data_IF_403528964664
#
_entry.id   IF_403528964664
#
_cell.length_a   1.000
_cell.length_b   1.000
_cell.length_c   1.000
_cell.angle_alpha   90.00
_cell.angle_beta   90.00
_cell.angle_gamma   90.00
#
_symmetry.space_group_name_H-M   'P 1'
#
loop_
_entity.id
_entity.type
_entity.pdbx_description
1 polymer ?
#
# COMPACT_ATOMS: atom_id res chain seq x y z
N UNK A 1 -9.52 18.14 -5.16
CA UNK A 1 -10.34 16.82 -5.87
C UNK A 1 -9.43 15.91 -5.32
N UNK A 2 -9.97 15.39 -4.28
CA UNK A 2 -9.17 14.37 -3.94
C UNK A 2 -8.61 12.90 -4.75
N UNK A 3 -7.53 12.24 -4.19
CA UNK A 3 -6.81 11.44 -5.60
C UNK A 3 -7.26 9.91 -4.55
N UNK A 4 -7.96 9.25 -5.33
CA UNK A 4 -7.54 8.09 -5.19
C UNK A 4 -6.48 6.83 -5.35
N UNK A 5 -5.89 6.57 -4.80
CA UNK A 5 -4.95 5.23 -5.25
C UNK A 5 -5.16 3.98 -5.04
N UNK A 6 -5.24 2.99 -6.41
CA UNK A 6 -5.68 1.78 -6.64
C UNK A 6 -4.85 1.01 -6.74
N UNK A 7 -4.41 -0.10 -5.60
CA UNK A 7 -3.87 -0.75 -7.27
C UNK A 7 -4.46 -2.49 -7.70
N UNK A 8 -4.33 -2.54 -8.70
CA UNK A 8 -5.18 -4.04 -9.36
C UNK A 8 -3.95 -5.16 -9.44
N UNK A 9 -4.61 -6.03 -8.85
CA UNK A 9 -4.05 -7.82 -8.69
C UNK A 9 -5.15 -8.72 -9.41
N UNK A 10 -4.43 -10.17 -9.89
CA UNK A 10 -5.47 -10.78 -10.47
C UNK A 10 -4.34 -12.00 -11.03
N UNK A 11 -4.95 -13.03 -11.19
CA UNK A 11 -4.30 -13.71 -12.37
C UNK A 11 -3.84 -13.48 -13.54
N UNK A 12 -2.98 -14.07 -14.39
CA UNK A 12 -2.65 -13.99 -15.55
C UNK A 12 -4.01 -14.46 -16.28
N UNK A 13 -4.36 -13.82 -17.22
CA UNK A 13 -5.76 -13.88 -17.77
C UNK A 13 -7.11 -13.57 -17.09
N UNK A 14 -6.67 -12.88 -15.93
CA UNK A 14 -8.30 -12.48 -15.40
C UNK A 14 -8.73 -11.35 -15.86
N UNK A 15 -7.84 -10.95 -17.00
CA UNK A 15 -8.48 -9.15 -17.22
C UNK A 15 -7.97 -7.94 -17.02
N UNK A 16 -6.88 -7.97 -16.12
CA UNK A 16 -6.64 -6.58 -15.60
C UNK A 16 -6.76 -5.82 -16.59
N UNK A 17 -5.58 -5.59 -17.27
CA UNK A 17 -5.33 -4.75 -18.29
C UNK A 17 -6.40 -4.27 -19.31
N UNK A 18 -7.53 -5.31 -19.29
CA UNK A 18 -8.41 -5.19 -20.04
C UNK A 18 -9.97 -3.73 -19.27
N UNK A 19 -9.60 -4.47 -17.95
CA UNK A 19 -10.45 -3.96 -16.55
C UNK A 19 -10.13 -2.18 -17.00
N UNK A 20 -8.33 -2.21 -16.65
CA UNK A 20 -8.43 -0.42 -16.59
C UNK A 20 -8.28 -0.18 -18.12
N UNK A 21 -8.55 -0.68 -19.05
CA UNK A 21 -8.41 0.09 -20.50
C UNK A 21 -9.24 0.63 -20.25
N UNK A 22 -10.91 -0.50 -20.14
CA UNK A 22 -12.52 -0.53 -20.31
C UNK A 22 -12.85 1.32 -19.30
N UNK A 23 -12.01 1.12 -17.75
CA UNK A 23 -12.44 2.44 -16.88
C UNK A 23 -11.97 3.85 -17.80
N UNK A 24 -10.33 3.82 -18.63
CA UNK A 24 -10.19 4.66 -19.29
C UNK A 24 -10.93 5.16 -20.51
N UNK A 25 -11.87 3.58 -21.02
CA UNK A 25 -12.57 4.56 -22.28
C UNK A 25 -13.67 4.73 -21.66
N UNK A 26 -14.57 4.32 -20.68
CA UNK A 26 -15.85 5.29 -20.10
C UNK A 26 -15.97 5.80 -19.47
N UNK A 27 -14.58 6.34 -18.73
CA UNK A 27 -14.70 8.24 -18.24
C UNK A 27 -13.90 9.01 -19.36
N UNK A 28 -13.53 8.34 -20.68
CA UNK A 28 -13.38 9.25 -21.76
C UNK A 28 -11.85 9.71 -21.57
N UNK A 29 -11.23 9.27 -20.81
CA UNK A 29 -9.85 9.59 -20.31
C UNK A 29 -8.79 9.15 -21.62
N UNK A 30 -9.47 8.42 -22.76
CA UNK A 30 -8.66 8.65 -23.87
C UNK A 30 -8.83 9.46 -24.56
N UNK A 31 -7.26 10.32 -25.33
CA UNK A 31 -7.18 10.99 -26.34
C UNK A 31 -7.85 10.07 -27.74
N UNK A 32 -8.04 10.93 -28.85
CA UNK A 32 -8.86 10.67 -29.71
C UNK A 32 -7.49 9.62 -30.73
N UNK A 33 -6.06 10.24 -31.31
CA UNK A 33 -5.33 9.78 -31.69
C UNK A 33 -5.02 8.95 -31.04
N UNK A 34 -4.82 8.29 -30.01
CA UNK A 34 -4.87 6.84 -29.27
C UNK A 34 -5.86 5.94 -29.43
N UNK A 35 -6.99 6.15 -29.27
CA UNK A 35 -8.41 5.47 -30.11
C UNK A 35 -8.10 4.80 -31.14
N UNK A 36 -7.57 5.77 -32.15
CA UNK A 36 -7.77 5.49 -33.61
C UNK A 36 -6.45 4.54 -33.51
N UNK A 37 -5.51 4.50 -33.23
CA UNK A 37 -4.48 3.99 -33.15
C UNK A 37 -4.71 2.95 -32.74
N UNK A 38 -5.36 2.15 -31.79
CA UNK A 38 -5.64 1.59 -30.57
C UNK A 38 -6.71 0.27 -31.96
N UNK A 39 -7.74 0.48 -32.51
CA UNK A 39 -8.23 0.34 -33.46
C UNK A 39 -8.00 -0.11 -34.30
N UNK A 40 -7.01 0.54 -35.52
CA UNK A 40 -6.08 -0.17 -36.19
C UNK A 40 -4.35 -1.23 -35.51
N UNK A 41 -4.50 -1.44 -34.43
CA UNK A 41 -3.88 -2.38 -34.09
C UNK A 41 -4.41 -3.34 -33.77
N UNK A 42 -5.71 -3.76 -33.32
CA UNK A 42 -7.06 -4.98 -32.92
C UNK A 42 -7.13 -5.10 -34.33
N UNK A 43 -7.24 -4.49 -35.22
CA UNK A 43 -7.72 -4.49 -36.85
C UNK A 43 -6.29 -5.46 -37.22
N UNK A 44 -5.36 -5.41 -36.89
CA UNK A 44 -4.17 -5.78 -37.37
C UNK A 44 -3.79 -7.13 -36.86
N UNK A 45 -4.48 -7.44 -35.80
CA UNK A 45 -4.58 -8.61 -34.78
C UNK A 45 -5.60 -9.23 -35.17
N UNK A 46 -6.38 -8.83 -36.24
CA UNK A 46 -7.72 -9.92 -36.55
C UNK A 46 -8.94 -9.83 -35.98
N UNK A 47 -8.97 -8.96 -34.61
CA UNK A 47 -9.69 -8.96 -33.58
C UNK A 47 -11.06 -8.31 -34.04
N UNK A 48 -12.52 -8.77 -33.84
CA UNK A 48 -13.82 -8.16 -34.35
C UNK A 48 -14.34 -6.49 -33.49
N UNK A 49 -13.28 -6.90 -31.86
CA UNK A 49 -13.66 -5.65 -31.47
C UNK A 49 -12.24 -4.61 -30.70
N UNK A 50 -12.33 -3.88 -30.30
CA UNK A 50 -11.27 -3.14 -29.73
C UNK A 50 -10.96 -3.26 -28.69
N UNK A 51 -9.17 -4.04 -28.54
CA UNK A 51 -8.70 -4.70 -27.63
C UNK A 51 -8.34 -3.53 -26.64
N UNK A 52 -8.68 -3.27 -25.52
CA UNK A 52 -8.12 -2.15 -24.77
C UNK A 52 -7.12 -2.38 -24.03
N UNK A 53 -6.32 -3.34 -23.93
CA UNK A 53 -5.74 -4.30 -23.22
C UNK A 53 -4.41 -3.24 -23.51
N UNK A 54 -4.16 -3.26 -24.58
CA UNK A 54 -3.38 -2.81 -25.70
C UNK A 54 -2.62 -1.07 -24.71
N UNK A 55 -3.34 -0.89 -23.96
CA UNK A 55 -3.41 1.12 -23.70
C UNK A 55 -2.58 0.89 -22.55
N UNK A 56 -2.75 -0.38 -21.82
CA UNK A 56 -1.54 -0.41 -20.72
C UNK A 56 -0.06 -1.00 -20.69
N UNK A 57 -0.21 -2.32 -21.24
CA UNK A 57 1.24 -2.75 -22.05
C UNK A 57 2.11 -2.07 -22.75
N UNK A 58 2.76 -1.34 -21.94
CA UNK A 58 4.20 -0.12 -21.97
C UNK A 58 5.17 -0.60 -22.36
N UNK A 59 6.00 -1.86 -22.31
CA UNK A 59 6.92 -2.47 -22.71
C UNK A 59 6.57 -3.40 -23.73
N UNK A 60 7.62 -3.58 -24.44
CA UNK A 60 7.80 -4.13 -25.97
C UNK A 60 7.36 -6.24 -25.17
N UNK A 61 7.92 -5.86 -24.46
CA UNK A 61 8.18 -7.58 -23.75
C UNK A 61 7.43 -7.81 -23.17
N UNK A 62 6.09 -6.48 -22.41
CA UNK A 62 4.95 -7.19 -22.12
C UNK A 62 3.80 -7.59 -23.01
N UNK A 63 3.96 -6.88 -23.98
CA UNK A 63 3.20 -7.07 -25.20
C UNK A 63 3.44 -8.71 -26.55
N UNK A 64 4.74 -8.91 -25.74
CA UNK A 64 5.33 -10.06 -26.55
C UNK A 64 4.43 -11.12 -25.84
N UNK A 65 4.83 -10.74 -24.51
CA UNK A 65 4.64 -12.29 -23.47
C UNK A 65 3.24 -12.43 -22.88
N UNK A 66 2.04 -11.30 -22.95
CA UNK A 66 0.78 -10.65 -22.65
C UNK A 66 0.64 -10.91 -21.06
N UNK A 67 1.96 -10.54 -20.71
CA UNK A 67 2.11 -10.44 -19.24
C UNK A 67 2.11 -8.70 -18.61
N UNK A 68 2.07 -8.31 -17.18
CA UNK A 68 2.25 -7.20 -17.24
C UNK A 68 3.48 -7.64 -16.36
N UNK A 69 4.83 -6.44 -16.29
CA UNK A 69 5.90 -6.65 -15.90
C UNK A 69 6.23 -6.45 -14.50
N UNK A 70 6.60 -4.85 -15.05
CA UNK A 70 6.68 -3.37 -13.96
C UNK A 70 5.72 -2.78 -13.47
N UNK A 71 5.54 -2.13 -12.73
CA UNK A 71 4.40 -1.38 -11.99
C UNK A 71 3.79 -0.24 -12.97
N UNK A 72 3.22 -0.19 -13.96
CA UNK A 72 2.82 1.31 -14.73
C UNK A 72 1.74 1.91 -13.81
N UNK A 73 1.84 3.16 -13.62
CA UNK A 73 1.23 3.68 -13.25
C UNK A 73 -0.03 4.83 -14.01
N UNK A 74 -1.32 4.35 -13.84
CA UNK A 74 -2.39 5.17 -15.20
C UNK A 74 -2.93 6.37 -13.95
N UNK A 75 -3.60 7.12 -14.93
CA UNK A 75 -4.08 8.19 -13.83
C UNK A 75 -5.34 8.55 -14.97
N UNK A 76 -6.56 8.73 -14.44
CA UNK A 76 -7.85 8.71 -14.94
C UNK A 76 -8.54 9.73 -13.94
N UNK A 77 -9.61 10.65 -14.67
CA UNK A 77 -10.43 11.07 -13.11
C UNK A 77 -12.14 11.44 -14.18
N UNK A 78 -12.85 11.69 -12.86
CA UNK A 78 -14.47 11.50 -13.26
C UNK A 78 -14.69 13.10 -13.11
N UNK A 79 -16.00 13.59 -13.52
CA UNK A 79 -16.08 14.75 -12.69
C UNK A 79 -15.91 15.28 -11.70
N UNK A 80 -15.94 14.20 -10.73
CA UNK A 80 -16.09 14.25 -9.06
C UNK A 80 -14.61 13.84 -8.24
N UNK A 81 -13.73 13.10 -9.29
CA UNK A 81 -12.59 12.47 -8.54
C UNK A 81 -11.41 12.02 -9.30
N UNK A 82 -10.27 12.33 -8.78
CA UNK A 82 -8.88 11.76 -9.71
C UNK A 82 -8.62 10.48 -8.97
N UNK A 83 -7.77 9.93 -10.11
CA UNK A 83 -7.65 8.42 -9.45
C UNK A 83 -6.18 7.86 -10.26
N UNK A 84 -5.51 7.26 -9.17
CA UNK A 84 -4.46 6.56 -10.10
C UNK A 84 -4.22 5.56 -9.90
N UNK A 85 -4.21 4.04 -10.33
CA UNK A 85 -4.09 2.67 -10.67
C UNK A 85 -2.62 2.36 -11.13
N UNK A 86 -2.12 1.86 -9.76
CA UNK A 86 -0.96 1.21 -9.99
C UNK A 86 -1.26 -0.50 -10.53
N UNK A 87 -0.84 -1.00 -11.75
CA UNK A 87 -1.03 -2.01 -12.53
C UNK A 87 0.24 -3.08 -11.97
N UNK A 88 -0.29 -3.55 -10.92
CA UNK A 88 0.54 -4.75 -10.65
C UNK A 88 0.33 -6.08 -11.13
N UNK A 89 2.16 -6.23 -11.60
CA UNK A 89 1.94 -7.92 -11.88
C UNK A 89 1.51 -9.04 -11.66
N UNK A 90 0.71 -9.88 -12.03
CA UNK A 90 0.47 -10.67 -11.37
C UNK A 90 1.16 -12.29 -10.75
N UNK A 91 2.09 -12.23 -11.40
CA UNK A 91 3.04 -13.39 -11.58
C UNK A 91 3.66 -13.59 -10.27
N UNK A 92 4.18 -15.11 -10.40
CA UNK A 92 5.03 -14.98 -8.69
C UNK A 92 5.81 -14.94 -8.45
N UNK A 93 6.75 -14.30 -9.76
CA UNK A 93 8.14 -13.89 -9.45
C UNK A 93 7.85 -12.36 -9.34
N UNK A 94 7.00 -11.80 -9.05
CA UNK A 94 7.01 -10.24 -9.34
C UNK A 94 6.01 -9.46 -8.13
N UNK A 95 6.01 -10.62 -6.96
CA UNK A 95 5.62 -10.12 -5.79
C UNK A 95 6.32 -8.79 -5.24
N UNK A 96 7.52 -8.46 -5.23
CA UNK A 96 8.35 -7.62 -5.05
C UNK A 96 7.40 -5.96 -5.32
N UNK A 97 7.14 -6.13 -6.76
CA UNK A 97 6.69 -4.97 -7.53
C UNK A 97 4.92 -4.80 -7.44
N UNK A 98 4.07 -5.96 -6.92
CA UNK A 98 3.12 -5.86 -5.72
C UNK A 98 3.28 -5.37 -4.32
N UNK A 99 4.05 -5.44 -3.96
CA UNK A 99 4.12 -4.80 -2.27
C UNK A 99 4.72 -3.23 -2.70
N UNK A 100 5.49 -2.99 -3.59
CA UNK A 100 5.80 -1.63 -3.95
C UNK A 100 4.59 -0.93 -3.97
N UNK A 101 3.90 -0.95 -5.63
CA UNK A 101 2.89 0.03 -5.94
C UNK A 101 1.47 -0.59 -5.44
N UNK A 102 1.55 -1.21 -4.35
CA UNK A 102 0.50 -1.77 -3.66
C UNK A 102 0.74 -0.74 -1.91
N UNK A 103 2.09 -0.70 -1.70
CA UNK A 103 2.23 0.16 -0.23
C UNK A 103 1.66 1.46 -0.27
N UNK A 104 0.80 1.86 -1.18
CA UNK A 104 0.22 3.67 -0.76
C UNK A 104 -1.36 3.57 -1.58
N UNK A 105 -1.78 2.15 -1.88
CA UNK A 105 -3.17 1.81 -2.31
C UNK A 105 -3.81 1.82 -0.94
N UNK A 106 -5.10 2.67 -1.38
CA UNK A 106 -6.15 2.77 -0.27
C UNK A 106 -7.19 1.92 -0.86
N UNK A 107 -7.50 1.12 -2.08
CA UNK A 107 -8.32 -0.03 -2.91
C UNK A 107 -7.34 -0.44 -3.11
N UNK A 108 -7.71 -2.11 -3.46
CA UNK A 108 -7.34 -3.10 -4.07
C UNK A 108 -8.33 -3.82 -4.60
N UNK A 109 -8.35 -4.05 -5.63
CA UNK A 109 -8.86 -4.79 -6.99
C UNK A 109 -8.51 -5.65 -7.09
N UNK A 110 -8.92 -6.64 -6.45
CA UNK A 110 -8.69 -8.33 -6.97
C UNK A 110 -9.98 -8.75 -8.52
N UNK A 111 -8.55 -9.29 -9.63
CA UNK A 111 -9.56 -9.71 -9.77
C UNK A 111 -9.91 -10.83 -10.42
N UNK A 112 -10.70 -12.13 -10.40
CA UNK A 112 -11.29 -13.21 -10.32
C UNK A 112 -11.78 -14.05 -11.89
N UNK A 113 -11.41 -14.74 -12.38
CA UNK A 113 -11.69 -15.07 -13.73
C UNK A 113 -13.09 -15.99 -13.25
N UNK A 114 -14.04 -15.79 -13.42
CA UNK A 114 -15.76 -16.47 -13.04
C UNK A 114 -15.41 -18.24 -13.95
N UNK A 115 -14.44 -18.12 -14.59
CA UNK A 115 -14.72 -19.77 -14.65
C UNK A 115 -13.54 -20.43 -14.15
N UNK A 116 -12.44 -19.54 -13.64
CA UNK A 116 -11.27 -20.54 -12.99
C UNK A 116 -11.73 -20.61 -11.49
N UNK A 117 -12.60 -19.44 -10.85
CA UNK A 117 -12.75 -19.80 -9.51
C UNK A 117 -11.25 -18.96 -8.72
N UNK A 118 -11.09 -19.54 -7.62
CA UNK A 118 -10.39 -19.00 -6.99
C UNK A 118 -8.98 -19.67 -7.17
N UNK A 119 -8.34 -18.88 -7.30
CA UNK A 119 -6.40 -19.59 -7.67
C UNK A 119 -5.57 -19.74 -6.44
N UNK A 120 -4.31 -19.81 -6.75
CA UNK A 120 -3.20 -19.82 -5.54
C UNK A 120 -2.81 -18.08 -5.71
N UNK A 121 -2.81 -17.52 -6.93
CA UNK A 121 -2.25 -16.37 -7.01
C UNK A 121 -3.33 -15.29 -6.18
N UNK A 122 -5.08 -15.34 -6.40
CA UNK A 122 -5.68 -14.37 -5.13
C UNK A 122 -5.54 -15.16 -4.20
N UNK A 123 -5.25 -16.12 -3.18
CA UNK A 123 -4.63 -16.09 -2.26
C UNK A 123 -3.41 -15.28 -1.47
N UNK A 124 -2.55 -15.23 -2.67
CA UNK A 124 -0.91 -14.28 -2.84
C UNK A 124 -1.59 -13.11 -2.41
N UNK A 125 -2.69 -12.28 -3.84
CA UNK A 125 -3.40 -10.72 -3.26
C UNK A 125 -3.88 -10.56 -2.36
N UNK A 126 -4.61 -11.30 -2.25
CA UNK A 126 -5.35 -11.09 -0.53
C UNK A 126 -4.55 -11.17 0.32
N UNK A 127 -3.89 -11.95 1.03
CA UNK A 127 -2.61 -11.68 1.70
C UNK A 127 -1.58 -10.29 2.06
N UNK A 128 -1.36 -10.28 0.93
CA UNK A 128 -0.45 -8.87 0.61
C UNK A 128 -1.28 -8.04 0.66
N UNK A 129 -2.29 -7.93 0.62
CA UNK A 129 -3.21 -6.61 0.30
C UNK A 129 -3.31 -6.32 2.02
N UNK A 130 -3.83 -7.69 2.50
CA UNK A 130 -3.86 -7.77 4.08
C UNK A 130 -2.75 -7.58 4.81
N UNK A 131 -1.68 -7.96 4.65
CA UNK A 131 -0.76 -7.04 5.00
C UNK A 131 -0.05 -5.90 5.60
N UNK A 132 -0.27 -5.47 3.87
CA UNK A 132 -0.03 -3.74 3.74
C UNK A 132 -1.40 -3.26 4.51
N UNK A 133 -2.43 -3.87 4.61
CA UNK A 133 -3.65 -2.94 5.57
C UNK A 133 -4.37 -2.02 4.66
N UNK A 134 -4.50 -2.44 3.34
CA UNK A 134 -4.90 -1.50 2.14
C UNK A 134 -6.66 -1.32 2.69
N UNK A 135 -7.35 -0.40 3.22
CA UNK A 135 -8.10 -0.45 3.98
C UNK A 135 -9.60 -0.74 3.24
N UNK A 136 -9.90 -0.89 1.93
CA UNK A 136 -10.74 -1.46 0.91
C UNK A 136 -10.33 -2.46 0.47
N UNK A 137 -10.62 -3.58 0.05
CA UNK A 137 -10.94 -4.97 -1.09
C UNK A 137 -12.03 -4.74 -2.02
N UNK A 138 -11.81 -4.28 -3.27
CA UNK A 138 -13.07 -4.86 -4.39
C UNK A 138 -12.49 -6.29 -5.05
N UNK A 139 -13.37 -7.18 -5.24
CA UNK A 139 -13.49 -8.44 -5.02
C UNK A 139 -14.28 -8.45 -6.96
N UNK A 140 -13.24 -8.43 -8.14
CA UNK A 140 -14.16 -8.13 -9.20
C UNK A 140 -14.49 -9.60 -9.84
N UNK A 141 -14.87 -10.22 -9.99
CA UNK A 141 -15.52 -11.59 -10.34
C UNK A 141 -15.93 -11.18 -11.97
N UNK A 142 -14.78 -10.89 -12.98
CA UNK A 142 -14.27 -10.71 -14.22
C UNK A 142 -15.06 -12.31 -14.88
N UNK A 143 -15.04 -11.58 -16.56
CA UNK A 143 -15.82 -12.96 -17.32
C UNK A 143 -17.24 -13.46 -17.20
N UNK A 144 -17.71 -12.51 -16.51
CA UNK A 144 -19.24 -12.87 -16.20
C UNK A 144 -19.84 -13.61 -17.48
N UNK A 145 -19.79 -13.05 -18.51
CA UNK A 145 -20.07 -13.05 -20.22
C UNK A 145 -19.74 -14.85 -20.46
N UNK A 146 -18.73 -15.23 -19.98
CA UNK A 146 -18.58 -16.40 -20.30
C UNK A 146 -19.16 -17.80 -19.13
N UNK A 147 -20.02 -17.07 -18.40
CA UNK A 147 -20.71 -18.03 -17.61
C UNK A 147 -22.07 -17.84 -17.62
N UNK A 148 -22.73 -16.90 -18.82
CA UNK A 148 -23.84 -16.65 -18.99
C UNK A 148 -24.27 -15.47 -17.91
N UNK A 149 -23.47 -14.64 -17.18
CA UNK A 149 -23.75 -14.01 -16.19
C UNK A 149 -24.45 -14.80 -14.80
N UNK A 150 -24.17 -15.81 -14.63
CA UNK A 150 -24.84 -16.59 -13.58
C UNK A 150 -24.49 -16.45 -12.15
N UNK A 151 -25.73 -15.94 -11.79
CA UNK A 151 -25.66 -15.56 -10.04
C UNK A 151 -25.44 -16.81 -8.86
N UNK A 152 -25.79 -18.03 -9.67
CA UNK A 152 -25.20 -19.28 -8.65
C UNK A 152 -23.41 -19.08 -8.99
N UNK A 153 -22.99 -19.55 -9.91
CA UNK A 153 -21.06 -19.36 -10.09
C UNK A 153 -20.60 -18.24 -9.33
N UNK A 154 -21.52 -16.72 -9.48
CA UNK A 154 -20.91 -15.84 -8.46
C UNK A 154 -21.37 -15.70 -7.27
N UNK A 155 -22.33 -16.42 -6.75
CA UNK A 155 -22.64 -16.48 -5.27
C UNK A 155 -21.22 -17.67 -5.01
N UNK A 156 -21.06 -18.93 -5.32
CA UNK A 156 -19.99 -20.30 -5.28
C UNK A 156 -18.84 -19.22 -4.73
N UNK A 157 -18.37 -18.27 -5.62
CA UNK A 157 -17.01 -17.73 -5.62
C UNK A 157 -16.82 -16.77 -4.04
N UNK A 158 -17.77 -16.08 -4.17
CA UNK A 158 -18.26 -15.17 -2.87
C UNK A 158 -17.87 -16.00 -1.78
N UNK A 159 -18.39 -17.37 -1.78
CA UNK A 159 -18.18 -17.96 -0.71
C UNK A 159 -17.14 -18.65 -0.50
N UNK A 160 -16.66 -18.95 -1.20
CA UNK A 160 -14.79 -19.51 -1.62
C UNK A 160 -14.24 -18.70 -0.84
N UNK A 161 -14.62 -17.20 -1.22
CA UNK A 161 -13.23 -16.35 -1.15
C UNK A 161 -13.41 -15.76 0.32
N UNK A 162 -15.07 -15.95 1.40
CA UNK A 162 -15.61 -15.73 2.16
C UNK A 162 -14.63 -16.83 3.55
N UNK A 163 -14.27 -17.88 3.09
CA UNK A 163 -14.21 -18.81 3.24
C UNK A 163 -12.40 -18.76 3.86
N UNK A 164 -11.93 -18.30 2.37
CA UNK A 164 -10.32 -17.90 2.48
C UNK A 164 -10.19 -16.56 3.43
N UNK A 165 -10.71 -15.39 3.40
CA UNK A 165 -10.83 -14.08 4.37
C UNK A 165 -11.22 -14.80 5.87
N UNK A 166 -12.21 -15.77 6.49
CA UNK A 166 -12.14 -16.33 7.53
C UNK A 166 -11.31 -16.99 8.48
N UNK A 167 -10.19 -17.63 7.11
CA UNK A 167 -8.63 -18.26 7.55
C UNK A 167 -7.53 -17.46 7.95
N UNK A 168 -7.68 -16.04 7.50
CA UNK A 168 -6.77 -15.18 7.58
C UNK A 168 -5.96 -14.71 8.67
N UNK A 169 -5.10 -14.21 9.03
CA UNK A 169 -4.49 -13.98 10.32
C UNK A 169 -4.66 -12.22 10.39
N UNK A 170 -4.99 -11.16 9.39
CA UNK A 170 -5.38 -10.03 8.90
C UNK A 170 -6.75 -10.30 8.17
N UNK A 171 -7.87 -9.81 9.06
CA UNK A 171 -9.27 -9.18 8.15
C UNK A 171 -9.11 -7.99 7.84
N UNK A 172 -9.38 -8.19 6.41
CA UNK A 172 -9.08 -6.98 5.58
C UNK A 172 -10.69 -5.96 6.35
N UNK A 173 -10.97 -4.47 6.26
CA UNK A 173 -12.04 -4.14 6.97
C UNK A 173 -12.63 -3.77 5.93
N UNK A 174 -13.11 -4.06 4.85
CA UNK A 174 -14.28 -3.83 3.72
C UNK A 174 -13.81 -4.21 2.51
N UNK A 175 -14.66 -5.68 2.54
CA UNK A 175 -14.71 -6.17 1.57
C UNK A 175 -15.71 -5.85 0.28
N UNK A 176 -15.85 -5.66 -0.86
CA UNK A 176 -16.90 -5.81 -1.53
C UNK A 176 -16.76 -6.72 -2.95
N UNK A 177 -17.91 -7.28 -3.24
CA UNK A 177 -17.85 -8.27 -4.61
C UNK A 177 -18.80 -7.30 -5.29
N UNK A 178 -18.45 -7.68 -6.50
CA UNK A 178 -18.70 -7.33 -7.86
C UNK A 178 -18.55 -7.96 -8.75
N UNK A 179 -19.72 -8.01 -9.66
CA UNK A 179 -19.85 -9.39 -10.68
C UNK A 179 -19.75 -8.57 -12.11
N UNK A 180 -18.55 -8.37 -13.01
CA UNK A 180 -18.31 -7.72 -14.09
C UNK A 180 -17.81 -8.83 -15.14
N UNK A 181 -18.14 -8.00 -16.31
CA UNK A 181 -17.46 -7.97 -17.72
C UNK A 181 -16.52 -7.22 -18.45
N UNK A 182 -14.90 -6.92 -17.82
CA UNK A 182 -14.17 -6.01 -18.40
C UNK A 182 -14.47 -5.44 -20.18
N UNK A 183 -14.87 -6.79 -21.10
CA UNK A 183 -14.49 -6.83 -22.08
C UNK A 183 -15.74 -6.08 -22.62
N UNK A 184 -17.24 -6.60 -22.13
CA UNK A 184 -18.13 -5.54 -22.68
C UNK A 184 -18.90 -4.27 -22.13
N UNK A 185 -17.88 -4.14 -20.38
CA UNK A 185 -18.10 -2.81 -19.63
C UNK A 185 -19.44 -2.86 -18.70
N UNK A 186 -20.05 -4.01 -18.85
CA UNK A 186 -21.10 -4.75 -17.93
C UNK A 186 -20.56 -4.78 -16.42
N UNK A 187 -21.23 -3.92 -14.94
CA UNK A 187 -20.94 -3.44 -13.94
C UNK A 187 -19.46 -2.38 -13.91
N UNK A 188 -19.33 -2.02 -15.24
CA UNK A 188 -17.78 -1.48 -14.99
C UNK A 188 -17.85 0.22 -14.35
N UNK A 189 -18.43 0.94 -15.62
CA UNK A 189 -18.65 2.66 -15.17
C UNK A 189 -20.20 2.55 -15.02
N UNK A 190 -20.90 1.80 -15.16
CA UNK A 190 -22.23 1.66 -15.03
C UNK A 190 -22.96 0.43 -14.92
N UNK A 191 -24.44 0.70 -14.43
CA UNK A 191 -24.84 -0.65 -14.22
C UNK A 191 -25.02 -1.76 -15.17
N UNK A 192 -25.12 -2.78 -14.89
CA UNK A 192 -25.68 -3.82 -16.22
C UNK A 192 -27.00 -4.08 -16.64
N UNK A 193 -27.72 -4.02 -17.21
CA UNK A 193 -29.08 -4.43 -17.37
C UNK A 193 -29.06 -6.32 -17.84
N UNK A 194 -27.99 -6.69 -17.73
CA UNK A 194 -27.88 -7.81 -18.49
C UNK A 194 -27.56 -9.05 -16.81
N UNK A 195 -26.80 -8.43 -15.83
CA UNK A 195 -26.56 -8.98 -14.78
C UNK A 195 -27.82 -8.19 -13.89
N UNK A 196 -29.07 -8.51 -14.13
CA UNK A 196 -30.28 -7.57 -13.15
C UNK A 196 -30.39 -7.97 -11.56
N UNK A 197 -29.69 -9.79 -11.52
CA UNK A 197 -30.09 -10.12 -10.21
C UNK A 197 -29.09 -8.99 -9.09
N UNK A 198 -28.15 -8.90 -9.51
CA UNK A 198 -27.06 -7.78 -8.74
C UNK A 198 -27.49 -6.16 -8.61
N UNK A 199 -27.70 -6.29 -7.23
CA UNK A 199 -29.07 -4.92 -6.77
C UNK A 199 -27.25 -4.26 -6.12
N UNK A 200 -26.29 -4.38 -6.66
CA UNK A 200 -25.11 -3.45 -5.88
C UNK A 200 -24.85 -1.95 -6.85
N UNK A 201 -24.04 -1.50 -6.34
CA UNK A 201 -23.13 -0.50 -7.49
C UNK A 201 -22.22 -0.88 -8.34
N UNK A 202 -21.98 -0.30 -9.63
CA UNK A 202 -21.15 -0.90 -10.67
C UNK A 202 -19.86 -0.31 -9.87
N UNK A 203 -18.83 -0.83 -10.66
CA UNK A 203 -17.23 -0.51 -9.55
C UNK A 203 -16.65 0.65 -9.19
N UNK A 204 -17.58 1.43 -10.94
CA UNK A 204 -16.83 3.38 -10.51
C UNK A 204 -17.60 4.22 -9.51
N UNK A 205 -19.13 3.75 -9.54
CA UNK A 205 -20.03 4.32 -8.98
C UNK A 205 -19.39 3.91 -7.04
N UNK A 206 -19.45 2.28 -7.12
CA UNK A 206 -18.38 1.90 -5.73
C UNK A 206 -17.34 2.93 -5.29
N UNK A 207 -16.13 3.02 -6.28
CA UNK A 207 -14.96 3.98 -5.75
C UNK A 207 -15.21 5.07 -5.83
N UNK A 208 -16.15 5.66 -6.85
CA UNK A 208 -16.77 7.49 -6.08
C UNK A 208 -17.28 7.38 -4.83
N UNK A 209 -17.95 6.51 -4.32
CA UNK A 209 -18.08 6.53 -2.28
C UNK A 209 -17.51 6.48 -1.68
N UNK A 210 -16.19 5.99 -1.81
CA UNK A 210 -15.55 5.33 -0.48
C UNK A 210 -14.29 6.80 -0.23
N UNK A 211 -15.00 7.29 0.81
CA UNK A 211 -14.67 8.48 1.53
C UNK A 211 -13.13 7.50 2.51
N UNK A 212 -11.79 8.16 2.66
CA UNK A 212 -11.57 7.54 3.25
C UNK A 212 -10.71 8.42 4.63
N UNK A 213 -11.34 8.31 5.80
CA UNK A 213 -11.02 9.32 6.89
C UNK A 213 -9.67 9.24 6.75
N UNK A 214 -8.98 10.07 7.23
CA UNK A 214 -7.18 10.17 7.54
C UNK A 214 -7.01 9.70 8.69
N UNK A 215 -7.62 8.45 8.97
CA UNK A 215 -7.35 8.07 10.55
C UNK A 215 -6.25 8.04 10.60
N UNK A 216 -5.00 8.54 10.70
CA UNK A 216 -3.87 8.95 10.57
C UNK A 216 -4.17 9.69 11.92
N UNK A 217 -4.65 10.79 11.69
CA UNK A 217 -4.86 11.75 12.89
C UNK A 217 -5.50 11.24 13.97
N UNK A 218 -6.12 10.22 14.19
CA UNK A 218 -6.65 9.12 15.20
C UNK A 218 -5.73 8.12 16.02
N UNK A 219 -4.64 7.80 14.91
CA UNK A 219 -3.42 7.26 15.78
C UNK A 219 -2.56 8.09 16.69
N UNK A 220 -1.33 7.24 17.56
CA UNK A 220 -0.76 7.91 18.27
C UNK A 220 -0.01 8.98 17.19
N UNK A 221 0.14 10.11 17.99
CA UNK A 221 1.40 11.10 17.43
C UNK A 221 2.62 11.00 17.25
N UNK A 222 3.20 11.57 15.94
CA UNK A 222 4.10 10.96 15.90
C UNK A 222 5.27 11.94 15.00
N UNK A 223 6.08 12.56 15.46
CA UNK A 223 6.70 13.82 14.26
C UNK A 223 8.08 13.53 14.28
N UNK A 224 8.51 13.17 12.76
CA UNK A 224 10.15 12.72 13.02
C UNK A 224 10.85 14.01 12.48
N UNK A 225 11.92 14.65 13.12
CA UNK A 225 12.08 15.96 12.68
C UNK A 225 13.11 15.85 11.46
N UNK A 226 13.02 16.28 10.72
CA UNK A 226 13.86 16.10 9.52
C UNK A 226 14.64 17.07 9.51
N UNK A 227 14.71 18.56 10.34
CA UNK A 227 15.80 19.67 10.05
C UNK A 227 15.22 20.62 11.35
N UNK A 228 16.40 21.16 11.40
CA UNK A 228 16.21 22.02 12.90
C UNK A 228 16.68 23.31 11.95
N UNK A 229 15.49 24.46 12.20
CA UNK A 229 15.90 25.63 11.30
C UNK A 229 15.90 26.68 12.24
N UNK A 230 17.61 27.44 12.06
CA UNK A 230 18.04 28.58 13.00
C UNK A 230 18.28 29.97 11.82
N UNK A 231 17.62 30.49 12.00
CA UNK A 231 17.51 31.64 10.94
C UNK A 231 19.21 33.00 11.12
N UNK A 232 19.75 32.53 12.49
CA UNK A 232 20.85 33.50 13.40
C UNK A 232 20.20 35.21 12.53
N UNK A 233 19.70 35.29 12.23
CA UNK A 233 19.19 36.94 11.52
C UNK A 233 19.10 37.77 13.18
N UNK A 234 19.22 38.93 12.88
CA UNK A 234 18.94 40.10 14.21
C UNK A 234 17.66 39.91 14.68
N UNK A 235 16.36 39.57 13.81
CA UNK A 235 15.33 39.40 14.10
C UNK A 235 15.03 38.04 14.66
N UNK A 236 15.57 36.96 14.33
CA UNK A 236 14.97 35.71 14.95
C UNK A 236 16.61 35.37 15.15
N UNK A 237 17.11 36.30 16.92
CA UNK A 237 18.27 35.43 17.21
C UNK A 237 18.59 34.05 17.70
N UNK A 238 17.34 33.90 18.43
CA UNK A 238 17.26 32.43 19.49
C UNK A 238 15.92 31.86 19.02
N UNK A 239 16.02 31.68 17.42
CA UNK A 239 14.76 30.81 16.95
C UNK A 239 15.25 29.55 16.22
N UNK A 240 14.80 28.77 17.12
CA UNK A 240 14.98 27.31 17.44
C UNK A 240 13.44 26.54 16.96
N UNK A 241 13.51 26.37 15.33
CA UNK A 241 12.25 25.32 15.13
C UNK A 241 12.53 23.91 14.52
N UNK A 242 11.91 23.41 14.77
CA UNK A 242 11.83 21.70 14.14
C UNK A 242 10.93 21.67 13.21
N UNK A 243 11.10 21.31 11.88
CA UNK A 243 10.50 20.84 10.84
C UNK A 243 10.63 19.44 10.50
N UNK A 244 9.28 19.17 10.59
CA UNK A 244 8.95 17.56 9.80
C UNK A 244 7.80 17.53 9.16
N UNK A 245 6.90 16.43 8.61
CA UNK A 245 5.72 16.16 7.98
C UNK A 245 5.28 15.01 9.60
N UNK A 246 3.89 16.12 9.85
CA UNK A 246 3.26 14.43 11.19
C UNK A 246 2.93 13.62 10.62
N UNK A 247 3.72 12.69 10.74
CA UNK A 247 3.50 11.32 10.78
C UNK A 247 2.05 10.91 11.06
N UNK A 248 2.06 10.90 12.05
CA UNK A 248 0.57 10.29 12.61
C UNK A 248 0.03 11.14 13.89
N UNK A 249 -0.98 11.28 14.12
CA UNK A 249 -1.57 11.83 15.54
C UNK A 249 -2.06 12.96 14.87
N UNK A 250 -2.17 14.06 15.87
CA UNK A 250 -1.89 15.38 15.94
C UNK A 250 -1.43 15.72 17.11
N UNK A 251 -1.08 17.32 16.92
CA UNK A 251 -0.12 17.78 17.76
C UNK A 251 -0.84 19.71 18.09
N UNK A 252 -1.42 19.90 19.07
CA UNK A 252 -1.68 21.49 19.66
C UNK A 252 -0.60 21.79 20.35
N UNK A 253 -0.73 23.35 20.37
CA UNK A 253 0.26 23.68 21.40
C UNK A 253 -0.59 24.22 22.29
N UNK A 254 0.96 23.58 23.27
CA UNK A 254 0.67 23.69 24.55
C UNK A 254 0.66 22.09 25.30
N UNK A 255 0.55 20.91 24.26
CA UNK A 255 0.61 19.39 24.55
C UNK A 255 2.06 19.30 24.95
N UNK A 256 2.25 19.10 26.28
CA UNK A 256 3.37 18.02 26.90
C UNK A 256 4.02 16.65 25.39
N UNK A 257 5.38 16.92 25.30
CA UNK A 257 5.98 16.34 24.40
C UNK A 257 7.31 15.75 25.11
N UNK A 258 7.83 14.70 24.68
CA UNK A 258 9.33 13.67 24.47
C UNK A 258 10.18 13.39 23.48
N UNK A 259 10.90 13.83 23.67
CA UNK A 259 11.92 14.08 21.98
C UNK A 259 12.61 13.00 22.53
N UNK A 260 13.08 11.89 21.52
CA UNK A 260 13.49 10.49 21.44
C UNK A 260 14.73 10.92 20.55
N UNK A 261 16.01 10.04 20.88
CA UNK A 261 15.60 9.18 21.84
C UNK A 261 16.44 9.68 23.50
N UNK A 262 16.50 10.90 23.15
CA UNK A 262 16.83 11.82 24.73
C UNK A 262 15.89 11.42 25.89
N UNK A 263 14.44 11.56 25.44
CA UNK A 263 13.92 11.20 26.35
C UNK A 263 13.44 12.68 26.94
N UNK A 264 14.18 13.41 26.59
CA UNK A 264 13.67 14.91 27.49
C UNK A 264 12.59 15.46 26.73
N UNK A 265 11.16 15.98 27.84
CA UNK A 265 10.44 16.45 27.77
C UNK A 265 10.22 17.95 27.94
N UNK A 266 9.33 18.87 26.79
CA UNK A 266 9.21 19.91 26.79
C UNK A 266 7.65 20.24 26.77
N UNK A 267 7.47 21.50 25.80
CA UNK A 267 5.92 21.96 26.03
C UNK A 267 5.92 22.47 24.38
N UNK A 268 4.72 22.28 23.60
CA UNK A 268 4.66 22.82 22.21
C UNK A 268 4.62 24.54 22.54
N UNK A 269 5.62 25.28 22.21
CA UNK A 269 5.12 26.90 22.28
C UNK A 269 4.49 27.34 20.68
N UNK A 270 4.70 26.71 19.51
CA UNK A 270 4.11 27.29 18.62
C UNK A 270 4.13 26.46 17.60
N UNK A 271 3.29 26.53 16.63
CA UNK A 271 2.96 25.39 15.20
C UNK A 271 2.98 26.26 14.11
N UNK A 272 4.20 26.37 13.37
CA UNK A 272 3.60 27.11 12.29
C UNK A 272 3.79 26.26 10.92
N UNK A 273 3.33 27.03 9.81
CA UNK A 273 2.91 26.30 8.53
C UNK A 273 3.43 27.23 7.68
N UNK A 274 3.94 27.44 6.57
CA UNK A 274 4.48 28.45 6.14
C UNK A 274 4.70 29.92 6.54
N UNK A 275 3.58 30.94 6.45
CA UNK A 275 3.55 32.03 7.26
C UNK A 275 2.17 32.37 8.04
N UNK A 276 1.85 30.98 8.91
CA UNK A 276 0.34 30.90 9.13
C UNK A 276 1.17 29.99 10.44
N UNK A 277 0.67 31.05 11.72
CA UNK A 277 0.48 30.02 12.83
C UNK A 277 -0.63 28.88 12.70
N UNK A 278 -0.50 28.20 13.61
CA UNK A 278 -2.03 26.33 13.62
C UNK A 278 -1.84 26.75 14.77
N UNK A 279 -2.82 26.80 15.85
CA UNK A 279 -3.57 26.30 16.87
C UNK A 279 -2.83 24.24 17.21
N UNK A 280 -3.36 23.80 15.73
CA UNK A 280 -3.53 22.09 15.86
C UNK A 280 -2.28 21.61 14.48
N UNK A 281 -1.81 20.95 14.56
CA UNK A 281 -1.10 20.22 13.16
C UNK A 281 -1.58 19.04 13.33
N UNK A 282 -2.13 18.32 12.36
CA UNK A 282 -2.90 17.01 11.73
C UNK A 282 -1.88 16.24 10.91
N UNK A 283 -1.72 14.84 10.70
CA UNK A 283 -1.35 14.07 10.24
C UNK A 283 -0.86 14.24 8.78
N UNK A 284 0.12 14.80 7.98
CA UNK A 284 0.49 14.76 6.86
C UNK A 284 0.85 16.15 6.72
N UNK A 285 0.72 17.00 7.82
CA UNK A 285 1.08 18.18 7.72
C UNK A 285 2.31 18.91 7.53
N UNK A 286 3.06 19.34 6.66
CA UNK A 286 4.32 19.83 7.15
C UNK A 286 4.77 21.01 7.65
N UNK A 287 4.76 21.14 8.91
CA UNK A 287 5.00 22.60 10.30
C UNK A 287 6.67 22.38 10.57
N UNK A 288 6.27 23.51 11.41
CA UNK A 288 8.15 23.75 12.55
C UNK A 288 7.26 23.80 13.48
N UNK A 289 7.79 22.71 14.49
CA UNK A 289 7.31 23.12 15.79
C UNK A 289 8.28 23.70 16.61
N UNK A 290 8.05 24.64 17.18
CA UNK A 290 9.20 25.11 18.51
C UNK A 290 8.69 24.85 19.97
N UNK A 291 9.60 24.60 20.83
CA UNK A 291 9.33 24.06 21.90
C UNK A 291 9.62 25.49 23.07
N UNK A 292 9.11 25.09 24.52
CA UNK A 292 9.32 26.17 25.89
C UNK A 292 10.49 26.42 26.37
N UNK A 293 11.09 25.17 26.19
CA UNK A 293 12.82 24.89 26.54
C UNK A 293 13.84 24.04 25.64
N UNK A 294 15.02 24.89 25.84
CA UNK A 294 15.98 24.14 24.74
C UNK A 294 15.96 22.15 25.53
N UNK A 295 16.11 21.72 24.64
CA UNK A 295 15.91 20.47 24.58
C UNK A 295 16.89 19.43 23.68
N UNK A 296 17.50 18.68 23.82
CA UNK A 296 18.24 17.93 22.97
C UNK A 296 17.46 16.72 21.93
N UNK A 297 17.53 17.49 20.54
CA UNK A 297 16.27 17.03 19.39
C UNK A 297 17.02 17.31 18.31
N UNK A 298 17.57 16.73 17.61
CA UNK A 298 17.95 17.24 16.03
C UNK A 298 17.43 16.51 15.22
N UNK A 299 17.77 16.47 13.59
CA UNK A 299 17.83 15.55 12.77
C UNK A 299 17.75 14.02 13.15
N UNK A 300 16.93 13.22 12.82
CA UNK A 300 16.91 12.22 13.04
C UNK A 300 15.81 11.63 13.91
N UNK A 301 15.36 12.65 15.28
CA UNK A 301 14.59 12.08 16.48
C UNK A 301 13.14 12.61 16.33
N UNK A 302 12.40 11.81 16.81
CA UNK A 302 10.82 11.79 17.24
C UNK A 302 10.37 12.43 17.95
N UNK A 303 9.34 13.62 17.96
CA UNK A 303 8.32 14.20 19.13
C UNK A 303 7.46 13.17 18.95
N UNK A 304 6.89 12.84 20.36
CA UNK A 304 5.53 12.24 20.30
C UNK A 304 5.35 12.75 21.80
N UNK A 305 3.95 12.80 21.93
CA UNK A 305 3.35 12.74 23.02
C UNK A 305 3.55 11.91 24.40
N UNK A 306 3.72 12.31 25.53
CA UNK A 306 4.23 11.77 26.46
C UNK A 306 3.59 10.65 26.90
N UNK A 307 2.26 10.77 27.21
CA UNK A 307 1.33 10.01 27.87
C UNK A 307 1.26 8.61 26.66
N UNK A 308 1.92 8.64 25.33
CA UNK A 308 1.70 7.85 24.26
C UNK A 308 3.09 7.66 23.27
N UNK A 309 4.27 7.43 24.27
CA UNK A 309 5.30 7.81 23.72
C UNK A 309 5.79 6.09 22.83
N UNK A 310 6.36 5.77 21.99
CA UNK A 310 6.88 4.53 21.76
C UNK A 310 8.09 4.23 22.41
N UNK A 311 7.90 2.88 22.59
CA UNK A 311 8.64 2.17 22.88
C UNK A 311 10.67 2.28 22.29
N UNK A 312 11.66 2.24 23.15
CA UNK A 312 12.59 1.97 22.59
C UNK A 312 13.07 0.75 22.31
N UNK A 313 12.99 -0.09 21.20
CA UNK A 313 12.94 -1.35 20.58
C UNK A 313 14.10 -1.54 20.09
N UNK A 314 14.97 -2.47 20.76
CA UNK A 314 16.52 -3.53 20.51
C UNK A 314 16.24 -4.86 19.64
N UNK A 315 15.16 -5.60 20.55
CA UNK A 315 14.61 -6.63 20.21
C UNK A 315 13.55 -6.71 19.38
N UNK A 316 12.83 -7.12 18.06
CA UNK A 316 11.61 -6.65 17.52
C UNK A 316 11.68 -8.10 16.83
N UNK A 317 9.99 -7.89 16.97
CA UNK A 317 9.21 -9.49 16.01
C UNK A 317 8.74 -8.34 14.65
N UNK A 318 8.89 -9.00 13.48
CA UNK A 318 8.34 -8.44 12.86
C UNK A 318 7.72 -9.22 11.54
N UNK A 319 6.93 -9.45 10.82
CA UNK A 319 6.47 -9.51 9.55
C UNK A 319 6.97 -9.42 8.45
N UNK A 320 7.66 -10.04 7.90
CA UNK A 320 8.56 -9.40 6.44
C UNK A 320 7.81 -10.11 4.87
N UNK A 321 8.07 -9.37 4.37
CA UNK A 321 8.44 -9.92 2.77
C UNK A 321 9.47 -9.78 1.99
N UNK A 322 10.43 -11.37 1.74
CA UNK A 322 11.24 -11.25 1.50
C UNK A 322 11.58 -10.97 0.10
N UNK A 323 12.13 -10.26 -0.46
CA UNK A 323 12.54 -9.71 -1.63
C UNK A 323 13.63 -9.94 -2.52
N UNK A 324 14.52 -10.57 -2.24
CA UNK A 324 16.18 -10.58 -3.14
C UNK A 324 15.92 -12.30 -3.38
N UNK A 325 16.97 -12.14 -4.17
CA UNK A 325 17.12 -13.56 -4.97
C UNK A 325 17.95 -14.31 -3.97
N UNK A 326 19.13 -13.64 -3.06
CA UNK A 326 19.81 -14.17 -2.26
C UNK A 326 18.74 -14.16 -1.18
N UNK A 327 18.59 -15.81 -0.56
CA UNK A 327 17.97 -16.24 0.36
C UNK A 327 18.45 -15.58 1.99
N UNK A 328 17.47 -15.31 2.82
CA UNK A 328 17.48 -15.00 4.13
C UNK A 328 18.11 -16.00 4.58
N UNK A 329 19.19 -15.76 5.68
CA UNK A 329 19.54 -16.96 6.58
C UNK A 329 19.25 -16.32 8.02
N UNK A 330 19.22 -17.00 9.10
CA UNK A 330 19.99 -16.51 10.23
C UNK A 330 20.56 -15.64 10.57
N UNK A 331 21.78 -15.07 11.50
CA UNK A 331 22.75 -14.72 11.61
C UNK A 331 23.21 -13.65 11.13
N UNK A 332 22.58 -13.31 9.40
CA UNK A 332 23.07 -12.10 8.54
C UNK A 332 22.91 -10.79 8.95
N UNK A 333 23.66 -9.94 9.01
CA UNK A 333 23.71 -8.17 9.24
C UNK A 333 23.20 -7.60 8.05
N UNK A 334 22.25 -6.88 8.66
CA UNK A 334 21.61 -5.68 7.70
C UNK A 334 21.40 -4.10 7.62
N UNK A 335 21.51 -3.26 7.60
CA UNK A 335 20.44 -2.40 7.66
C UNK A 335 19.12 -1.78 8.28
N UNK A 336 18.66 -1.94 8.92
CA UNK A 336 16.81 -1.09 8.69
C UNK A 336 16.79 -0.38 8.96
N UNK A 337 16.07 0.50 8.16
CA UNK A 337 16.11 1.49 7.67
C UNK A 337 14.00 1.54 8.45
N UNK A 338 14.25 2.65 10.24
CA UNK A 338 12.70 2.99 9.93
C UNK A 338 12.82 4.71 10.08
N UNK A 339 11.95 4.67 9.31
CA UNK A 339 11.38 6.14 8.95
C UNK A 339 12.66 6.79 8.58
N UNK A 340 13.18 7.84 9.01
CA UNK A 340 14.86 8.50 8.76
C UNK A 340 15.78 7.89 9.46
N UNK A 341 16.27 7.38 10.09
CA UNK A 341 16.10 5.95 10.93
C UNK A 341 17.27 5.14 10.06
N UNK A 342 18.70 4.93 10.38
CA UNK A 342 19.42 3.57 9.68
C UNK A 342 20.02 3.32 10.86
N UNK A 343 19.76 1.61 10.80
CA UNK A 343 20.70 1.12 11.94
C UNK A 343 21.13 -0.55 11.58
N UNK A 344 22.23 -0.39 12.17
CA UNK A 344 22.75 -2.57 12.18
C UNK A 344 21.73 -2.85 12.55
N UNK A 345 21.05 -3.89 12.17
CA UNK A 345 20.07 -5.33 12.28
C UNK A 345 20.62 -6.69 12.17
N UNK A 346 20.75 -7.31 13.03
CA UNK A 346 20.87 -9.08 12.80
C UNK A 346 19.42 -9.65 13.34
N UNK A 347 19.57 -10.39 12.00
CA UNK A 347 18.10 -11.38 12.43
C UNK A 347 18.28 -12.23 12.46
N UNK A 348 18.33 -12.70 13.65
CA UNK A 348 18.60 -13.59 14.70
C UNK A 348 17.59 -15.22 14.23
N UNK A 349 16.38 -14.85 13.96
CA UNK A 349 15.47 -16.12 14.09
C UNK A 349 14.97 -15.94 12.92
N UNK A 350 14.61 -16.95 12.40
CA UNK A 350 13.27 -17.11 11.09
C UNK A 350 12.34 -18.06 12.14
N UNK A 351 11.06 -17.38 12.58
CA UNK A 351 10.19 -17.63 13.56
C UNK A 351 8.77 -18.26 12.33
N UNK A 352 8.69 -17.84 11.65
CA UNK A 352 7.43 -18.71 11.32
C UNK A 352 7.66 -17.98 9.55
N UNK A 353 7.35 -19.24 8.45
CA UNK A 353 7.40 -18.78 6.69
C UNK A 353 5.58 -19.03 6.59
N UNK A 354 5.08 -18.36 5.87
CA UNK A 354 3.54 -18.57 5.44
C UNK A 354 3.74 -19.13 4.10
N UNK A 355 3.09 -20.29 3.79
CA UNK A 355 2.91 -20.66 2.69
C UNK A 355 2.08 -20.16 1.75
N UNK A 356 1.90 -18.60 1.25
CA UNK A 356 1.39 -17.69 0.84
C UNK A 356 0.05 -18.51 -0.51
N UNK A 357 0.11 -19.77 -1.03
CA UNK A 357 -0.71 -20.55 -1.53
C UNK A 357 -1.82 -20.94 -0.55
N UNK A 358 -0.97 -21.93 0.27
CA UNK A 358 -2.18 -22.24 1.12
C UNK A 358 -2.13 -22.01 2.81
N UNK A 359 -1.97 -20.45 2.98
CA UNK A 359 -1.83 -19.94 3.81
C UNK A 359 -1.72 -21.10 5.31
N UNK A 360 -0.84 -21.65 5.02
CA UNK A 360 -0.46 -22.35 6.29
C UNK A 360 0.57 -22.30 6.60
N UNK A 361 1.30 -22.61 7.41
CA UNK A 361 2.80 -22.24 8.20
C UNK A 361 3.59 -23.70 7.67
N UNK A 362 4.63 -23.25 7.42
CA UNK A 362 5.79 -24.64 6.70
C UNK A 362 6.62 -24.52 7.58
N UNK A 363 6.21 -25.57 8.67
CA UNK A 363 7.34 -26.41 9.60
C UNK A 363 8.43 -26.46 9.12
N UNK A 364 9.62 -26.23 10.60
CA UNK A 364 10.91 -26.65 9.59
C UNK A 364 11.70 -25.53 8.53
N UNK A 365 11.71 -24.69 8.16
CA UNK A 365 11.52 -23.99 7.32
C UNK A 365 12.88 -23.11 7.91
N UNK A 366 14.49 -23.45 7.40
CA UNK A 366 15.80 -22.38 7.90
C UNK A 366 16.02 -21.24 7.04
N UNK A 367 15.35 -20.99 5.86
CA UNK A 367 15.43 -19.96 5.23
C UNK A 367 14.66 -19.25 4.36
N UNK A 368 14.63 -17.77 4.22
CA UNK A 368 13.41 -17.66 3.32
C UNK A 368 13.73 -16.90 1.79
N UNK A 369 13.83 -17.49 0.38
CA UNK A 369 13.51 -17.15 -0.86
C UNK A 369 12.93 -16.00 -1.38
N UNK A 370 13.13 -15.87 -2.34
CA UNK A 370 12.05 -14.37 -3.09
C UNK A 370 10.86 -14.54 -2.96
N UNK A 371 10.19 -13.76 -2.26
CA UNK A 371 8.56 -13.65 -2.61
C UNK A 371 8.45 -14.42 -1.85
N UNK A 372 8.97 -14.68 -0.57
CA UNK A 372 8.65 -15.55 0.79
C UNK A 372 8.06 -14.80 1.74
N UNK A 373 7.20 -14.92 2.48
CA UNK A 373 6.51 -13.51 3.67
C UNK A 373 6.67 -14.91 4.72
N UNK A 374 6.71 -13.82 5.98
CA UNK A 374 7.32 -14.73 6.89
C UNK A 374 7.49 -13.74 8.63
N UNK A 375 7.90 -14.46 9.27
CA UNK A 375 8.00 -13.68 10.64
C UNK A 375 9.42 -13.80 11.47
N UNK A 376 9.98 -12.77 11.72
CA UNK A 376 11.57 -12.70 11.70
C UNK A 376 11.79 -12.18 13.41
N UNK A 377 12.25 -12.87 14.00
CA UNK A 377 12.89 -11.72 14.90
C UNK A 377 14.36 -11.42 15.02
N UNK A 378 14.66 -9.64 15.12
CA UNK A 378 15.36 -8.44 14.92
C UNK A 378 16.16 -8.67 15.54
N UNK A 379 17.39 -8.47 16.06
CA UNK A 379 18.12 -7.37 17.18
C UNK A 379 18.95 -6.42 16.42
N UNK A 380 18.70 -4.79 16.70
CA UNK A 380 19.46 -3.69 16.33
C UNK A 380 20.36 -3.08 17.19
N UNK A 381 21.31 -2.50 16.45
CA UNK A 381 22.30 -2.02 17.32
C UNK A 381 21.69 -1.09 17.95
N UNK A 382 21.53 -0.22 17.78
CA UNK A 382 20.90 1.01 18.46
C UNK A 382 19.06 0.49 18.38
N UNK A 383 18.66 1.31 19.70
CA UNK A 383 17.09 0.99 19.56
C UNK A 383 16.22 1.84 18.56
N UNK A 384 15.18 1.25 18.11
CA UNK A 384 14.20 2.21 17.27
C UNK A 384 13.21 2.30 17.73
N UNK A 385 12.34 2.97 17.61
CA UNK A 385 11.34 3.85 18.12
C UNK A 385 9.68 3.59 17.01
N UNK A 386 10.08 2.72 17.32
CA UNK A 386 8.66 2.09 16.21
C UNK A 386 7.53 1.50 17.26
N UNK A 387 6.57 1.63 16.30
CA UNK A 387 4.40 1.02 17.36
C UNK A 387 4.68 -0.38 16.70
N UNK A 388 3.41 -0.78 16.93
CA UNK A 388 3.11 -2.28 16.15
C UNK A 388 2.32 -1.23 15.29
N UNK A 389 2.49 -2.17 14.20
CA UNK A 389 2.47 -1.50 12.78
C UNK A 389 0.56 -1.77 12.66
N UNK A 390 0.09 -2.79 13.33
CA UNK A 390 -1.02 -3.13 14.75
C UNK A 390 -1.84 -1.82 14.28
N UNK A 391 -1.30 -0.74 15.66
CA UNK A 391 -1.86 0.50 15.97
C UNK A 391 -1.24 1.89 15.46
N UNK A 392 -0.15 1.83 14.47
CA UNK A 392 0.17 3.12 13.89
C UNK A 392 1.12 2.96 12.69
N UNK A 393 0.52 2.33 11.44
CA UNK A 393 0.84 1.95 10.19
C UNK A 393 1.82 3.01 9.91
N UNK A 394 1.80 4.24 10.25
CA UNK A 394 2.85 5.55 9.68
C UNK A 394 3.69 4.85 10.46
N UNK A 395 4.37 4.63 11.52
CA UNK A 395 5.67 4.45 12.15
C UNK A 395 5.98 2.72 12.24
N UNK A 396 4.65 1.87 12.12
CA UNK A 396 5.16 -0.14 12.16
C UNK A 396 5.55 -0.40 11.29
N UNK A 397 5.85 0.66 9.68
CA UNK A 397 6.87 0.00 9.22
C UNK A 397 8.43 -0.19 8.82
N UNK A 398 9.16 -0.97 8.30
CA UNK A 398 10.42 -0.51 8.50
C UNK A 398 11.28 -1.28 6.71
N UNK A 399 11.88 -0.74 6.11
CA UNK A 399 13.04 -1.81 5.31
C UNK A 399 14.17 -2.36 5.82
N UNK A 400 14.42 -3.87 4.93
CA UNK A 400 16.17 -4.31 5.19
C UNK A 400 16.85 -3.93 4.05
N UNK A 401 18.26 -3.48 4.16
CA UNK A 401 18.89 -2.98 3.27
C UNK A 401 20.00 -3.81 3.22
N UNK A 402 20.74 -5.12 2.28
CA UNK A 402 22.01 -5.26 2.46
C UNK A 402 23.31 -4.20 2.34
N UNK A 403 24.05 -4.34 3.41
CA UNK A 403 25.24 -3.38 3.49
C UNK A 403 26.32 -3.14 2.33
N UNK A 404 26.09 -4.00 1.82
CA UNK A 404 27.27 -4.20 0.41
C UNK A 404 26.47 -4.03 -0.56
N UNK A 405 25.28 -4.68 -1.01
CA UNK A 405 24.73 -4.21 -2.19
C UNK A 405 24.31 -2.86 -2.30
N UNK A 406 23.50 -2.25 -1.07
CA UNK A 406 22.77 -1.30 -0.51
C UNK A 406 21.12 -1.62 -1.54
N UNK A 407 21.11 -2.94 -1.60
CA UNK A 407 19.84 -3.38 -2.93
C UNK A 407 18.67 -3.04 -1.44
N UNK A 408 17.88 -3.24 -1.12
CA UNK A 408 16.61 -2.96 -0.63
C UNK A 408 16.22 -4.54 -0.52
N UNK A 409 15.96 -5.14 0.33
CA UNK A 409 15.69 -6.83 0.44
C UNK A 409 14.51 -7.19 0.95
N UNK A 410 14.11 -6.37 1.95
CA UNK A 410 13.00 -6.93 2.95
C UNK A 410 12.07 -5.31 2.99
N UNK A 411 11.10 -5.87 3.12
CA UNK A 411 9.90 -4.91 3.90
C UNK A 411 9.26 -5.55 4.65
N UNK A 412 9.54 -4.87 5.99
CA UNK A 412 9.01 -5.72 7.55
C UNK A 412 7.95 -4.68 7.87
N UNK A 413 6.80 -5.11 8.67
CA UNK A 413 5.84 -4.56 9.80
C UNK A 413 6.52 -4.85 11.32
N UNK A 414 6.46 -4.00 12.20
CA UNK A 414 6.44 -4.61 13.58
C UNK A 414 5.27 -5.19 14.30
N UNK A 415 5.53 -5.90 15.25
CA UNK A 415 3.96 -6.85 15.67
C UNK A 415 4.00 -5.97 16.85
#
# INVERSE_FOLDING_TARGET
>A
MEVLRITTSGSVDDGKSTLIGRLLYDTNSIPQDKMEALHAASKRKGLDFTDLSLLTDGLVAEREQGITIDVAHIYFSTPNRKYIIADTPGHVEYTRNMVTGASNAQVSLILIDARKGIVEQTYRHFFIASLLRIPYLVVCVNKMDLVEYSEARFNQIVEDFQALVASASYKAPSIKFIPISSLYGENVAGKSEKISWYQGDSLLDYLEQISFDHADSSHPARFPVQSVIRPRTEAFHDFRGFAGKVASGQFNVGDEIISLPSQQTSKIKSIEQFEKQLDIAQARESVVITLETEIDTSRGSMLAKVDNAPALLKDITANICWMDQQKLVPGKTYLLQHGINRVKAKVQQLLEVVDVTSNKLVEDRKEMGLNDIGKIAIRTAAPIFADAYSVNPANGAFILIDEFSNSTVAVGFVV
#
